data_IF_434076066790
#
_entry.id   IF_434076066790
#
_cell.length_a   1.000
_cell.length_b   1.000
_cell.length_c   1.000
_cell.angle_alpha   90.00
_cell.angle_beta   90.00
_cell.angle_gamma   90.00
#
_symmetry.space_group_name_H-M   'P 1'
#
loop_
_entity.id
_entity.type
_entity.pdbx_description
1 polymer ?
#
# COMPACT_ATOMS: atom_id res chain seq x y z
N UNK A 1 39.03 -33.86 -65.55
CA UNK A 1 39.04 -32.98 -64.85
C UNK A 1 37.86 -32.60 -64.33
N UNK A 2 37.74 -33.17 -63.00
CA UNK A 2 36.27 -33.71 -62.43
C UNK A 2 35.81 -32.27 -61.20
N UNK A 3 34.97 -31.34 -61.64
CA UNK A 3 34.88 -30.39 -60.73
C UNK A 3 33.68 -30.74 -59.83
N UNK A 4 34.08 -31.30 -58.25
CA UNK A 4 33.51 -31.61 -57.50
C UNK A 4 33.19 -30.53 -56.43
N UNK A 5 31.86 -30.08 -56.96
CA UNK A 5 31.46 -29.09 -56.13
C UNK A 5 30.92 -29.40 -54.66
N UNK A 6 31.58 -29.13 -53.84
CA UNK A 6 31.02 -29.84 -52.26
C UNK A 6 30.17 -29.22 -51.89
N UNK A 7 28.78 -29.64 -51.37
CA UNK A 7 27.76 -28.56 -51.15
C UNK A 7 28.18 -28.26 -49.66
N UNK A 8 27.83 -26.96 -49.63
CA UNK A 8 27.85 -25.97 -48.13
C UNK A 8 26.98 -26.89 -47.66
N UNK A 9 27.80 -27.71 -46.24
CA UNK A 9 26.48 -28.25 -44.95
C UNK A 9 25.54 -27.26 -44.89
N UNK A 10 24.21 -27.24 -44.83
CA UNK A 10 23.12 -26.79 -44.41
C UNK A 10 23.37 -26.91 -42.64
N UNK A 11 23.80 -25.78 -42.12
CA UNK A 11 23.50 -25.40 -40.78
C UNK A 11 21.81 -26.05 -40.40
N UNK A 12 21.91 -27.08 -39.35
CA UNK A 12 20.83 -27.46 -39.10
C UNK A 12 20.26 -26.30 -37.94
N UNK A 13 18.91 -25.88 -37.71
CA UNK A 13 18.64 -24.96 -37.24
C UNK A 13 18.61 -25.30 -35.58
N UNK A 14 19.49 -24.61 -34.86
CA UNK A 14 19.79 -24.97 -33.67
C UNK A 14 18.69 -24.69 -32.70
N UNK A 15 18.27 -25.56 -32.37
CA UNK A 15 17.37 -25.64 -31.62
C UNK A 15 17.00 -24.65 -30.27
N UNK A 16 16.88 -23.84 -30.26
CA UNK A 16 16.86 -22.49 -29.20
C UNK A 16 16.15 -23.16 -27.96
N UNK A 17 16.94 -23.23 -27.02
CA UNK A 17 16.41 -23.73 -25.75
C UNK A 17 14.85 -22.88 -25.23
N UNK A 18 14.21 -23.18 -24.48
CA UNK A 18 12.89 -22.42 -24.20
C UNK A 18 13.30 -20.63 -23.64
N UNK A 19 14.31 -20.40 -22.89
CA UNK A 19 15.01 -19.66 -22.61
C UNK A 19 15.59 -18.47 -24.07
N UNK A 20 15.71 -18.76 -24.39
CA UNK A 20 16.64 -18.28 -26.09
C UNK A 20 15.39 -18.21 -26.66
N UNK A 21 14.40 -18.48 -26.69
CA UNK A 21 13.10 -18.35 -27.55
C UNK A 21 12.23 -17.41 -26.81
N UNK A 22 12.22 -17.44 -25.97
CA UNK A 22 11.60 -16.25 -24.79
C UNK A 22 12.73 -15.04 -24.97
N UNK A 23 13.88 -15.30 -25.12
CA UNK A 23 14.36 -13.90 -25.37
C UNK A 23 14.69 -13.35 -26.92
N UNK A 24 14.00 -14.00 -27.74
CA UNK A 24 13.85 -13.27 -29.24
C UNK A 24 12.35 -13.40 -29.37
N UNK A 25 11.41 -13.55 -28.27
CA UNK A 25 10.13 -13.29 -28.65
C UNK A 25 9.18 -14.08 -29.90
N UNK A 26 10.20 -15.64 -29.51
CA UNK A 26 9.52 -16.02 -30.45
C UNK A 26 8.84 -17.72 -29.42
N UNK A 27 8.32 -16.94 -28.32
CA UNK A 27 7.36 -17.94 -27.61
C UNK A 27 5.91 -17.89 -28.13
N UNK A 28 5.45 -19.35 -27.89
CA UNK A 28 3.78 -19.07 -28.46
C UNK A 28 3.17 -20.06 -27.15
N UNK A 29 3.22 -18.73 -26.03
CA UNK A 29 1.97 -19.08 -24.89
C UNK A 29 0.78 -18.72 -24.86
N UNK A 30 -0.27 -19.59 -24.93
CA UNK A 30 -1.60 -19.23 -24.95
C UNK A 30 -1.96 -18.60 -23.51
N UNK A 31 -1.14 -17.25 -23.07
CA UNK A 31 -2.07 -16.70 -21.92
C UNK A 31 -3.14 -16.33 -22.18
N UNK A 32 -3.71 -15.68 -23.11
CA UNK A 32 -4.85 -14.65 -22.98
C UNK A 32 -5.88 -15.59 -23.17
N UNK A 33 -5.48 -16.69 -23.74
CA UNK A 33 -6.56 -17.87 -23.78
C UNK A 33 -7.35 -18.69 -23.01
N UNK A 34 -6.32 -18.97 -21.95
CA UNK A 34 -6.26 -19.57 -20.65
C UNK A 34 -6.70 -18.39 -19.56
N UNK A 35 -7.27 -17.55 -20.13
CA UNK A 35 -8.05 -16.21 -19.27
C UNK A 35 -8.72 -16.95 -18.05
N UNK A 36 -9.43 -17.70 -17.80
CA UNK A 36 -9.97 -18.61 -17.06
C UNK A 36 -9.27 -19.11 -15.79
N UNK A 37 -8.10 -19.58 -16.23
CA UNK A 37 -7.23 -20.12 -14.89
C UNK A 37 -6.32 -19.32 -13.96
N UNK A 38 -6.44 -18.32 -14.72
CA UNK A 38 -5.64 -16.23 -14.18
C UNK A 38 -6.51 -15.95 -13.07
N UNK A 39 -7.55 -15.56 -13.68
CA UNK A 39 -8.31 -14.87 -13.19
C UNK A 39 -9.10 -15.84 -11.78
N UNK A 40 -9.30 -16.96 -11.71
CA UNK A 40 -9.51 -18.48 -11.12
C UNK A 40 -8.43 -18.10 -9.67
N UNK A 41 -7.09 -18.08 -10.08
CA UNK A 41 -5.97 -18.17 -9.28
C UNK A 41 -6.29 -16.72 -8.81
N UNK A 42 -6.38 -15.73 -9.44
CA UNK A 42 -6.35 -14.00 -8.48
C UNK A 42 -7.45 -13.83 -8.04
N UNK A 43 -8.76 -14.85 -8.45
CA UNK A 43 -10.05 -14.62 -6.98
C UNK A 43 -9.41 -15.33 -6.06
N UNK A 44 -8.78 -16.23 -5.80
CA UNK A 44 -8.37 -17.04 -4.91
C UNK A 44 -7.85 -15.94 -3.93
N UNK A 45 -6.37 -15.49 -4.88
CA UNK A 45 -5.87 -14.56 -4.05
C UNK A 45 -6.58 -13.67 -3.39
N UNK A 46 -7.45 -12.84 -4.02
CA UNK A 46 -8.18 -11.86 -3.44
C UNK A 46 -9.37 -11.64 -2.76
N UNK A 47 -9.99 -13.23 -2.37
CA UNK A 47 -10.79 -13.94 -1.53
C UNK A 47 -9.80 -14.02 -0.50
N UNK A 48 -8.59 -14.47 -0.04
CA UNK A 48 -8.20 -14.70 0.79
C UNK A 48 -7.35 -13.35 1.32
N UNK A 49 -7.47 -12.65 0.67
CA UNK A 49 -6.75 -11.20 1.23
C UNK A 49 -7.92 -10.62 1.87
N UNK A 50 -9.04 -10.51 0.84
CA UNK A 50 -9.89 -9.37 1.19
C UNK A 50 -10.96 -10.47 2.83
N UNK A 51 -11.01 -11.70 2.67
CA UNK A 51 -11.33 -12.53 3.92
C UNK A 51 -10.47 -12.22 5.26
N UNK A 52 -9.20 -11.76 5.13
CA UNK A 52 -8.35 -11.49 6.15
C UNK A 52 -8.34 -9.86 6.20
N UNK A 53 -8.36 -9.16 5.60
CA UNK A 53 -8.72 -7.94 5.73
C UNK A 53 -10.22 -7.71 6.47
N UNK A 54 -11.03 -8.51 6.04
CA UNK A 54 -12.47 -8.30 6.76
C UNK A 54 -12.48 -8.99 8.38
N UNK A 55 -11.72 -10.07 8.39
CA UNK A 55 -11.56 -10.67 9.79
C UNK A 55 -10.77 -10.09 10.58
N UNK A 56 -9.52 -9.74 10.07
CA UNK A 56 -8.36 -9.64 11.00
C UNK A 56 -7.91 -7.47 10.97
N UNK A 57 -8.83 -7.07 9.96
CA UNK A 57 -8.18 -5.67 9.71
C UNK A 57 -6.65 -5.57 9.46
N UNK A 58 -6.79 -3.97 9.17
CA UNK A 58 -4.94 -3.56 8.63
C UNK A 58 -4.47 -2.93 10.04
N UNK A 59 -3.46 -4.03 10.25
CA UNK A 59 -2.80 -3.20 11.26
C UNK A 59 -2.13 -1.87 10.84
N UNK A 60 -2.85 -0.97 11.23
CA UNK A 60 -2.68 0.78 11.07
C UNK A 60 -1.30 0.96 12.00
N UNK A 61 0.10 1.39 11.45
CA UNK A 61 1.16 1.85 12.44
C UNK A 61 1.01 3.27 13.36
N UNK A 62 1.66 3.02 14.12
CA UNK A 62 1.40 4.26 15.05
C UNK A 62 1.52 5.61 14.83
N UNK A 63 1.63 5.93 13.14
CA UNK A 63 2.21 7.02 12.45
C UNK A 63 0.46 7.25 12.07
N UNK A 64 -0.16 6.59 12.03
CA UNK A 64 -1.60 6.44 11.84
C UNK A 64 -2.36 6.50 12.62
N UNK A 65 -2.09 6.14 14.34
CA UNK A 65 -3.22 5.84 15.11
C UNK A 65 -2.88 6.52 16.13
N UNK A 66 -1.64 6.75 16.00
CA UNK A 66 -0.76 7.28 17.43
C UNK A 66 -0.75 6.22 18.47
N UNK A 67 0.34 6.01 19.50
CA UNK A 67 0.59 5.47 19.85
C UNK A 67 2.48 5.48 20.17
N UNK A 68 2.61 4.59 21.27
CA UNK A 68 3.98 4.17 21.55
C UNK A 68 4.57 2.73 21.13
N UNK A 69 5.87 3.11 20.58
CA UNK A 69 6.86 1.89 19.75
C UNK A 69 7.87 1.45 20.76
N UNK A 70 7.95 0.71 21.36
CA UNK A 70 8.78 -0.13 22.37
C UNK A 70 10.08 -0.97 21.28
N UNK A 71 11.74 -0.93 21.13
CA UNK A 71 12.28 -1.69 20.32
C UNK A 71 13.25 -2.25 21.67
N UNK A 72 12.94 -3.15 22.09
CA UNK A 72 13.96 -4.10 22.80
C UNK A 72 14.48 -5.09 22.33
N UNK A 73 16.14 -5.90 23.19
CA UNK A 73 16.49 -6.95 22.74
C UNK A 73 15.80 -8.33 23.29
N UNK A 74 15.33 -9.44 22.45
CA UNK A 74 14.33 -9.98 23.27
C UNK A 74 14.99 -11.18 23.98
N UNK A 75 16.28 -11.17 23.88
CA UNK A 75 16.69 -11.99 24.89
C UNK A 75 16.26 -13.77 25.24
N UNK A 76 15.76 -14.11 25.88
CA UNK A 76 14.65 -15.13 25.79
C UNK A 76 13.26 -15.30 26.18
N UNK A 77 13.12 -13.89 26.20
CA UNK A 77 11.09 -13.66 26.25
C UNK A 77 10.38 -13.75 24.77
N UNK A 78 9.15 -14.49 25.21
CA UNK A 78 9.07 -14.83 24.16
C UNK A 78 7.39 -13.32 23.56
N UNK A 79 7.10 -13.44 22.20
CA UNK A 79 6.27 -13.03 21.74
C UNK A 79 5.41 -12.34 22.97
N UNK A 80 4.22 -13.66 23.27
CA UNK A 80 3.24 -13.62 23.84
C UNK A 80 3.54 -13.17 25.22
N UNK A 81 4.57 -13.42 25.96
CA UNK A 81 4.66 -12.97 27.11
C UNK A 81 5.27 -11.40 27.30
N UNK A 82 5.64 -11.04 26.31
CA UNK A 82 6.04 -9.52 26.30
C UNK A 82 4.06 -8.53 25.98
N UNK A 83 3.78 -9.79 25.41
CA UNK A 83 2.52 -9.11 25.19
C UNK A 83 1.69 -8.93 26.16
N UNK A 84 1.49 -10.13 27.06
CA UNK A 84 0.43 -10.23 28.41
C UNK A 84 1.28 -9.22 29.45
N UNK A 85 2.69 -8.87 29.34
CA UNK A 85 3.06 -7.81 30.42
C UNK A 85 3.01 -6.55 30.06
N UNK A 86 2.64 -6.17 28.58
CA UNK A 86 2.24 -4.72 28.71
C UNK A 86 0.87 -4.45 28.66
N UNK A 87 0.00 -5.77 28.42
CA UNK A 87 -1.38 -5.50 28.62
C UNK A 87 -1.68 -5.65 30.06
N UNK A 88 -0.75 -6.39 30.83
CA UNK A 88 -1.34 -6.26 32.12
C UNK A 88 -0.63 -4.46 32.84
N UNK A 89 -0.05 -3.75 32.07
CA UNK A 89 0.48 -2.41 32.36
C UNK A 89 -0.95 -1.46 32.10
N UNK A 90 -2.21 -2.37 31.72
CA UNK A 90 -3.54 -1.37 31.38
C UNK A 90 -3.25 -1.38 29.53
N UNK A 91 -2.11 -1.80 28.44
CA UNK A 91 -2.24 -1.62 27.32
C UNK A 91 -3.17 -2.55 26.59
N UNK A 92 -4.18 -1.72 26.13
CA UNK A 92 -5.03 -2.46 24.76
C UNK A 92 -4.59 -2.47 23.45
N UNK A 93 -4.69 -3.79 22.43
CA UNK A 93 -4.47 -3.71 21.35
C UNK A 93 -2.62 -3.65 21.10
N UNK A 94 -2.23 -4.24 21.97
CA UNK A 94 -0.53 -4.42 22.06
C UNK A 94 -0.17 -5.23 21.39
N UNK A 95 0.54 -4.85 20.17
CA UNK A 95 1.13 -5.90 19.05
C UNK A 95 2.51 -6.37 19.75
N UNK A 96 3.01 -7.17 19.40
CA UNK A 96 4.43 -7.31 19.75
C UNK A 96 4.73 -7.86 17.98
N UNK A 97 6.10 -7.73 17.66
CA UNK A 97 6.99 -8.16 16.64
C UNK A 97 8.17 -8.68 16.93
N UNK A 98 8.20 -9.89 17.03
CA UNK A 98 9.85 -10.36 16.71
C UNK A 98 10.58 -10.39 15.31
N UNK A 99 11.95 -9.49 14.84
CA UNK A 99 12.70 -9.57 14.15
C UNK A 99 14.17 -10.16 14.94
N UNK A 100 14.93 -10.54 13.81
CA UNK A 100 16.30 -10.85 14.14
C UNK A 100 17.13 -9.88 13.12
N UNK A 101 17.96 -9.17 13.90
CA UNK A 101 19.46 -8.68 13.83
C UNK A 101 20.70 -9.32 13.56
N UNK A 102 20.99 -9.86 12.22
CA UNK A 102 22.00 -10.44 12.09
C UNK A 102 23.41 -9.25 11.97
N UNK A 103 23.80 -9.17 13.10
CA UNK A 103 24.69 -8.45 13.33
C UNK A 103 26.40 -9.25 13.59
N UNK A 104 27.35 -8.86 12.77
CA UNK A 104 28.55 -9.54 12.72
C UNK A 104 29.33 -10.48 13.82
N UNK A 105 28.65 -10.40 14.91
CA UNK A 105 28.85 -10.78 16.31
C UNK A 105 27.86 -11.55 16.64
N UNK A 106 26.63 -12.13 15.93
CA UNK A 106 25.70 -13.06 16.62
C UNK A 106 24.70 -12.66 16.47
N UNK A 107 23.60 -13.76 15.70
CA UNK A 107 21.95 -13.24 15.33
C UNK A 107 21.53 -12.60 16.96
N UNK A 108 21.12 -11.45 17.05
CA UNK A 108 20.66 -10.51 18.06
C UNK A 108 18.91 -10.61 17.57
N UNK A 109 17.61 -11.30 18.64
CA UNK A 109 16.61 -11.06 18.49
C UNK A 109 15.90 -10.27 19.16
N UNK A 110 15.49 -9.22 18.11
CA UNK A 110 14.57 -7.83 19.07
C UNK A 110 13.18 -7.57 19.27
N UNK A 111 12.61 -7.63 19.69
CA UNK A 111 10.94 -7.68 19.91
C UNK A 111 10.61 -6.14 19.69
N UNK A 112 9.61 -5.60 18.96
CA UNK A 112 9.32 -4.19 18.57
C UNK A 112 7.70 -4.71 19.30
N UNK A 113 7.60 -3.58 20.28
CA UNK A 113 6.00 -4.01 21.06
C UNK A 113 5.53 -2.42 20.59
N UNK A 114 4.27 -2.48 19.51
CA UNK A 114 3.51 -1.30 19.58
C UNK A 114 2.05 -1.64 20.41
N UNK A 115 1.89 -0.06 21.21
CA UNK A 115 0.39 -0.12 21.68
C UNK A 115 0.02 1.06 20.98
N UNK A 116 -0.88 0.99 20.89
CA UNK A 116 -1.69 2.29 20.80
C UNK A 116 -2.03 2.80 22.18
N UNK A 117 -2.16 4.40 22.22
CA UNK A 117 -1.95 5.23 23.22
C UNK A 117 -3.28 4.86 23.79
N UNK A 118 -3.18 4.36 24.91
CA UNK A 118 -4.55 3.73 26.15
C UNK A 118 -5.19 5.22 26.59
N UNK A 119 -6.60 5.18 25.70
CA UNK A 119 -6.97 6.73 25.69
C UNK A 119 -6.74 7.51 26.57
N UNK A 120 -5.65 8.40 26.15
CA UNK A 120 -5.38 9.36 26.10
C UNK A 120 -6.31 10.47 25.81
N UNK A 121 -6.40 11.91 26.18
CA UNK A 121 -7.84 12.56 25.74
C UNK A 121 -7.95 12.97 23.93
N UNK A 122 -8.94 12.33 23.92
CA UNK A 122 -9.03 12.39 22.90
C UNK A 122 -8.36 13.17 21.56
N UNK A 123 -8.42 13.39 20.51
CA UNK A 123 -8.05 14.42 19.41
C UNK A 123 -9.16 15.59 20.07
N UNK A 124 -10.36 15.09 20.34
CA UNK A 124 -11.36 16.03 20.40
C UNK A 124 -11.17 16.62 22.00
N UNK A 125 -10.63 16.11 22.69
CA UNK A 125 -9.96 16.47 24.14
C UNK A 125 -8.74 17.66 24.15
N UNK A 126 -8.04 17.67 23.01
CA UNK A 126 -6.73 18.25 23.02
C UNK A 126 -7.21 19.60 21.78
N UNK A 127 -7.87 19.54 20.91
CA UNK A 127 -8.46 20.29 20.45
C UNK A 127 -9.42 21.07 20.98
N UNK A 128 -10.40 21.04 21.38
CA UNK A 128 -11.40 20.96 23.19
C UNK A 128 -10.01 21.87 24.00
N UNK A 129 -9.21 21.78 24.23
CA UNK A 129 -8.23 22.53 24.95
C UNK A 129 -7.40 23.73 24.56
N UNK A 130 -7.13 23.08 23.64
CA UNK A 130 -6.24 24.37 22.58
C UNK A 130 -7.53 25.53 21.75
N UNK A 131 -8.50 25.08 21.64
CA UNK A 131 -9.94 25.99 21.25
C UNK A 131 -9.94 26.74 22.93
N UNK A 132 -10.53 26.02 24.21
CA UNK A 132 -10.74 26.53 25.01
C UNK A 132 -9.73 27.41 25.73
N UNK A 133 -8.57 27.40 25.55
CA UNK A 133 -7.18 28.26 25.72
C UNK A 133 -7.23 29.48 24.57
N UNK A 134 -7.54 29.38 22.91
CA UNK A 134 -7.80 30.21 22.23
C UNK A 134 -8.71 31.36 22.20
N UNK A 135 -10.12 30.82 22.96
CA UNK A 135 -11.22 31.39 23.63
C UNK A 135 -11.27 32.23 25.02
N UNK A 136 -10.92 31.45 26.03
CA UNK A 136 -10.27 32.07 26.77
C UNK A 136 -9.17 33.44 26.49
N UNK A 137 -7.81 33.25 25.52
CA UNK A 137 -6.81 34.31 24.85
C UNK A 137 -7.34 35.46 24.50
N UNK A 138 -8.45 35.31 23.60
CA UNK A 138 -9.74 36.44 22.84
C UNK A 138 -10.97 37.05 23.57
N UNK A 139 -11.47 36.05 24.75
CA UNK A 139 -11.99 36.79 25.53
C UNK A 139 -11.53 37.84 26.52
N UNK A 140 -10.14 38.11 26.87
CA UNK A 140 -9.31 38.46 27.79
C UNK A 140 -9.10 40.09 26.41
N UNK A 141 -9.12 39.73 25.65
CA UNK A 141 -8.95 40.93 24.27
C UNK A 141 -10.09 41.69 24.11
N UNK A 142 -11.02 40.82 24.34
CA UNK A 142 -12.60 41.54 23.59
C UNK A 142 -13.71 41.64 24.46
N UNK A 143 -13.09 42.90 25.34
CA UNK A 143 -14.74 43.03 26.67
C UNK A 143 -15.67 43.23 25.83
N UNK A 144 -15.69 44.28 24.82
CA UNK A 144 -17.13 44.52 24.63
C UNK A 144 -17.84 43.93 23.46
N UNK A 145 -18.83 43.08 24.69
CA UNK A 145 -19.95 42.49 24.11
C UNK A 145 -19.94 41.06 23.47
N UNK A 146 -19.42 40.12 23.98
CA UNK A 146 -19.33 38.68 23.81
C UNK A 146 -18.62 37.77 24.78
N UNK A 147 -17.79 38.27 25.46
CA UNK A 147 -17.34 37.47 26.41
C UNK A 147 -17.76 36.26 27.26
N UNK A 148 -19.07 36.39 27.33
CA UNK A 148 -19.70 35.14 28.62
C UNK A 148 -20.32 34.54 27.58
N UNK A 149 -20.87 34.39 26.52
CA UNK A 149 -21.20 33.50 24.98
C UNK A 149 -19.67 32.55 25.30
N UNK A 150 -18.72 33.29 24.90
CA UNK A 150 -17.16 32.86 24.55
C UNK A 150 -16.79 32.18 25.71
N UNK A 151 -16.77 32.04 27.00
CA UNK A 151 -16.31 31.76 28.28
C UNK A 151 -17.78 29.99 28.22
N UNK A 152 -18.62 30.56 28.37
CA UNK A 152 -19.71 29.72 27.98
C UNK A 152 -18.98 28.66 27.08
N UNK A 153 -18.57 28.60 25.77
CA UNK A 153 -18.66 28.18 25.02
C UNK A 153 -17.29 27.23 25.66
N UNK A 154 -16.33 27.51 26.36
CA UNK A 154 -14.95 27.01 26.98
C UNK A 154 -15.78 26.23 27.73
N UNK A 155 -16.98 26.31 28.50
CA UNK A 155 -17.41 25.35 29.99
C UNK A 155 -18.10 24.29 28.79
N UNK A 156 -18.34 24.02 27.62
CA UNK A 156 -19.45 23.51 27.00
C UNK A 156 -18.20 22.36 26.69
N UNK A 157 -17.51 22.84 25.78
CA UNK A 157 -16.10 22.08 25.36
C UNK A 157 -15.22 21.51 26.14
N UNK A 158 -15.30 21.75 27.64
CA UNK A 158 -14.80 21.09 28.61
C UNK A 158 -15.47 19.60 29.31
N UNK A 159 -16.81 20.13 29.37
CA UNK A 159 -17.87 19.40 29.50
C UNK A 159 -17.90 18.01 29.43
N UNK A 160 -17.63 17.55 27.91
CA UNK A 160 -17.59 16.52 27.14
C UNK A 160 -15.61 15.87 27.07
N UNK A 161 -15.26 16.25 27.81
CA UNK A 161 -13.64 15.68 28.34
C UNK A 161 -13.65 14.60 29.24
N UNK A 162 -13.62 13.48 29.17
CA UNK A 162 -12.94 12.11 29.58
C UNK A 162 -11.69 12.31 29.43
N UNK A 163 -10.59 12.46 30.64
CA UNK A 163 -10.02 12.73 31.10
C UNK A 163 -8.90 10.80 30.90
N UNK A 164 -7.75 11.40 31.00
CA UNK A 164 -6.85 9.76 31.27
C UNK A 164 -6.45 9.44 32.29
N UNK A 165 -7.24 10.10 33.16
CA UNK A 165 -6.51 9.65 34.61
C UNK A 165 -7.61 8.67 34.99
N UNK A 166 -7.43 7.03 35.52
CA UNK A 166 -7.94 6.46 35.80
C UNK A 166 -8.20 6.14 37.35
N UNK A 167 -6.59 6.91 38.54
CA UNK A 167 -7.09 6.54 39.59
C UNK A 167 -6.91 7.78 40.24
N UNK A 168 -6.86 8.95 39.71
CA UNK A 168 -7.04 10.48 40.62
C UNK A 168 -7.21 11.12 39.69
N UNK A 169 -8.13 12.27 39.49
CA UNK A 169 -8.38 13.29 38.95
C UNK A 169 -7.38 14.75 39.46
N UNK A 170 -6.47 15.00 38.83
CA UNK A 170 -5.65 16.53 38.27
C UNK A 170 -6.51 17.62 39.45
N UNK A 171 -5.68 18.09 40.43
CA UNK A 171 -6.21 19.34 41.35
C UNK A 171 -6.30 20.48 40.31
N UNK A 172 -5.52 20.96 39.33
CA UNK A 172 -5.72 21.58 38.30
C UNK A 172 -6.70 21.70 37.38
N UNK A 173 -7.44 20.39 37.17
CA UNK A 173 -8.93 20.06 36.57
C UNK A 173 -9.89 20.18 37.75
N UNK A 174 -9.31 20.21 38.59
CA UNK A 174 -10.71 20.55 39.65
C UNK A 174 -10.85 22.03 40.03
N UNK A 175 -9.82 22.55 40.28
CA UNK A 175 -9.19 24.34 39.90
C UNK A 175 -9.71 24.89 38.99
N UNK A 176 -10.13 24.45 37.44
CA UNK A 176 -10.65 25.11 36.36
C UNK A 176 -11.83 24.80 36.42
N UNK A 177 -12.57 23.93 36.98
CA UNK A 177 -13.95 23.58 37.22
C UNK A 177 -14.78 24.45 38.31
N UNK A 178 -13.95 24.05 39.44
CA UNK A 178 -14.07 25.51 40.35
C UNK A 178 -14.29 27.35 39.79
N UNK A 179 -13.28 27.31 38.67
CA UNK A 179 -12.69 28.94 38.51
C UNK A 179 -14.20 28.88 36.89
N UNK A 180 -14.65 28.06 36.47
CA UNK A 180 -15.60 28.46 35.52
C UNK A 180 -17.04 28.29 35.78
N UNK A 181 -17.33 27.32 37.07
CA UNK A 181 -18.58 27.21 37.79
C UNK A 181 -18.61 28.80 38.94
N UNK A 182 -17.66 29.56 39.11
CA UNK A 182 -17.27 30.41 40.29
C UNK A 182 -17.47 31.90 38.80
N UNK A 183 -17.44 31.54 37.69
CA UNK A 183 -16.97 32.75 37.04
C UNK A 183 -18.45 34.09 36.37
N UNK A 184 -19.22 33.40 36.36
CA UNK A 184 -20.53 33.85 36.19
C UNK A 184 -20.91 34.84 37.04
N UNK A 185 -21.02 34.38 38.34
CA UNK A 185 -21.51 35.08 39.55
C UNK A 185 -19.98 36.22 39.64
N UNK A 186 -18.59 35.89 39.93
CA UNK A 186 -17.96 36.53 39.76
C UNK A 186 -17.72 37.72 39.05
N UNK A 187 -18.07 37.43 37.91
CA UNK A 187 -18.05 38.61 36.61
C UNK A 187 -19.64 39.89 36.88
N UNK A 188 -20.45 39.33 37.37
CA UNK A 188 -21.93 40.27 37.62
C UNK A 188 -21.37 41.25 38.68
N UNK A 189 -20.33 40.22 39.96
CA UNK A 189 -20.08 41.34 41.37
C UNK A 189 -18.85 42.12 41.11
N UNK A 190 -18.17 42.05 39.73
CA UNK A 190 -16.87 42.41 39.53
C UNK A 190 -17.10 44.32 39.40
N UNK A 191 -16.37 44.93 39.88
CA UNK A 191 -16.10 46.76 39.17
C UNK A 191 -15.55 47.16 38.23
N UNK A 192 -15.07 46.38 37.46
CA UNK A 192 -14.00 46.35 36.23
C UNK A 192 -14.13 44.94 35.79
N UNK A 193 -15.41 45.09 35.10
CA UNK A 193 -15.61 43.22 34.37
C UNK A 193 -14.77 43.00 33.14
N UNK A 194 -13.55 44.22 32.91
CA UNK A 194 -12.89 44.20 31.87
C UNK A 194 -11.54 43.14 32.41
N UNK A 195 -10.96 43.98 33.52
CA UNK A 195 -9.90 43.06 34.55
C UNK A 195 -10.17 41.90 35.00
N UNK A 196 -11.43 41.68 35.64
CA UNK A 196 -12.00 40.59 35.44
C UNK A 196 -11.90 39.32 34.60
N UNK A 197 -12.17 39.55 33.49
CA UNK A 197 -12.35 38.61 32.23
C UNK A 197 -10.62 38.35 32.05
N UNK A 198 -9.94 39.28 31.73
CA UNK A 198 -8.98 38.90 31.35
C UNK A 198 -7.96 38.22 32.79
N UNK A 199 -8.21 38.46 33.82
CA UNK A 199 -7.47 37.98 35.05
C UNK A 199 -8.00 36.29 35.13
N UNK A 200 -9.06 35.98 34.92
CA UNK A 200 -9.63 34.68 34.95
C UNK A 200 -9.12 34.07 34.31
N UNK A 201 -9.46 34.61 32.72
CA UNK A 201 -8.79 33.75 31.26
C UNK A 201 -7.47 33.91 31.20
N UNK A 202 -6.63 34.58 32.25
CA UNK A 202 -5.08 34.38 32.02
C UNK A 202 -5.02 33.03 33.40
N UNK A 203 -6.00 32.98 34.10
CA UNK A 203 -5.55 31.94 35.16
C UNK A 203 -6.04 30.46 34.68
N UNK A 204 -6.91 30.26 34.27
CA UNK A 204 -7.74 29.14 33.43
C UNK A 204 -6.74 29.01 32.41
N UNK A 205 -6.06 29.55 31.38
CA UNK A 205 -4.88 29.64 30.84
C UNK A 205 -3.62 28.75 31.30
N UNK A 206 -3.47 29.42 32.34
CA UNK A 206 -2.05 28.62 32.97
C UNK A 206 -2.23 27.31 33.84
N UNK A 207 -3.82 27.11 34.64
CA UNK A 207 -4.08 25.16 34.97
C UNK A 207 -4.31 24.26 33.29
N UNK A 208 -4.70 25.11 32.39
CA UNK A 208 -4.57 24.43 30.84
C UNK A 208 -2.95 23.83 30.69
N UNK A 209 -2.33 25.12 30.85
CA UNK A 209 -0.81 24.33 30.28
C UNK A 209 -0.24 24.11 31.41
N UNK A 210 -0.72 23.91 32.54
CA UNK A 210 -0.29 23.00 33.83
C UNK A 210 -0.77 21.72 33.56
N UNK A 211 -2.03 21.48 33.06
CA UNK A 211 -2.71 20.09 32.96
C UNK A 211 -2.05 19.41 32.02
N UNK A 212 -1.52 20.06 30.63
CA UNK A 212 -0.71 19.49 29.64
C UNK A 212 0.71 19.21 29.95
N UNK A 213 1.41 19.86 30.81
CA UNK A 213 2.56 19.47 31.62
C UNK A 213 2.52 18.09 31.85
N UNK A 214 1.29 18.18 33.06
CA UNK A 214 1.06 17.06 34.05
C UNK A 214 0.78 15.95 33.01
N UNK A 215 -0.11 15.75 32.27
CA UNK A 215 -0.49 14.87 31.04
C UNK A 215 1.16 14.29 30.70
N UNK A 216 1.95 15.28 30.13
CA UNK A 216 3.11 14.73 29.58
C UNK A 216 4.06 14.20 30.31
N UNK A 217 4.29 14.83 31.52
CA UNK A 217 5.29 13.78 32.42
C UNK A 217 4.85 12.64 33.18
N UNK A 218 2.94 13.13 33.02
CA UNK A 218 2.78 11.29 33.18
C UNK A 218 2.97 9.92 32.73
N UNK A 219 3.10 10.46 30.88
CA UNK A 219 3.43 9.89 29.60
C UNK A 219 4.50 9.12 29.93
N UNK A 220 5.55 10.29 30.51
CA UNK A 220 7.14 9.70 30.40
C UNK A 220 7.00 8.85 31.27
N UNK A 221 6.53 8.87 32.80
CA UNK A 221 6.56 8.11 33.91
C UNK A 221 5.90 6.66 33.01
N UNK A 222 4.75 6.80 32.69
CA UNK A 222 4.33 5.05 32.06
C UNK A 222 4.82 4.79 31.27
N UNK A 223 5.77 5.77 30.23
CA UNK A 223 6.69 5.09 29.11
C UNK A 223 8.17 4.82 29.65
N UNK A 224 8.62 5.31 30.90
CA UNK A 224 9.57 4.94 31.47
C UNK A 224 9.23 3.79 32.32
N UNK A 225 8.05 3.04 33.02
CA UNK A 225 7.51 2.06 33.59
C UNK A 225 7.67 0.77 32.91
N UNK A 226 6.75 0.96 31.45
CA UNK A 226 6.89 -0.12 30.66
C UNK A 226 8.34 -0.16 29.80
N UNK A 227 9.14 0.69 29.98
CA UNK A 227 10.81 0.19 29.32
C UNK A 227 11.23 -0.37 30.23
N UNK A 228 11.05 -0.07 31.86
CA UNK A 228 11.50 -0.83 32.91
C UNK A 228 10.97 -2.61 33.11
N UNK A 229 9.58 -2.65 32.44
CA UNK A 229 8.77 -3.77 32.78
C UNK A 229 9.48 -4.83 31.84
N UNK A 230 9.83 -4.31 30.04
CA UNK A 230 10.38 -4.79 29.28
C UNK A 230 11.35 -5.56 29.55
N UNK A 231 12.82 -4.35 29.73
CA UNK A 231 14.17 -4.83 29.97
C UNK A 231 14.11 -5.78 30.85
N UNK A 232 13.62 -5.61 32.15
CA UNK A 232 13.47 -6.98 33.38
C UNK A 232 13.00 -8.04 32.73
N UNK A 233 11.82 -8.02 31.76
CA UNK A 233 11.88 -9.55 30.81
C UNK A 233 12.07 -9.95 30.24
N UNK A 234 12.92 -9.26 29.94
CA UNK A 234 13.98 -9.46 28.33
C UNK A 234 15.39 -9.86 28.53
N UNK A 235 15.65 -9.35 30.16
CA UNK A 235 17.16 -9.44 30.33
C UNK A 235 18.24 -8.38 30.01
N UNK A 236 17.00 -7.50 29.51
CA UNK A 236 18.40 -6.24 28.74
C UNK A 236 18.50 -5.39 29.45
N UNK A 237 19.29 -4.28 29.41
CA UNK A 237 19.40 -2.92 30.26
C UNK A 237 18.90 -2.30 29.59
N UNK A 238 17.95 -1.05 30.56
CA UNK A 238 17.07 0.13 29.87
C UNK A 238 17.75 0.95 28.79
N UNK A 239 18.78 1.25 28.85
CA UNK A 239 19.25 2.00 27.74
C UNK A 239 19.62 1.12 26.44
N UNK A 240 18.92 -0.15 26.25
CA UNK A 240 18.92 -0.85 24.74
C UNK A 240 17.63 -0.43 24.53
N UNK A 241 16.18 -0.51 25.44
CA UNK A 241 15.30 -0.25 25.00
C UNK A 241 15.08 0.75 24.13
N UNK A 242 14.82 0.86 22.82
CA UNK A 242 14.74 2.59 22.19
C UNK A 242 13.02 2.72 22.47
N UNK A 243 12.50 4.08 22.29
CA UNK A 243 11.32 4.58 22.65
C UNK A 243 10.87 4.95 21.36
N UNK A 244 9.53 5.35 20.63
CA UNK A 244 9.28 6.22 19.52
C UNK A 244 7.74 6.18 20.13
N UNK A 245 7.55 7.75 20.39
CA UNK A 245 5.81 8.22 20.55
C UNK A 245 5.53 9.03 19.51
N UNK A 246 4.62 8.65 19.10
CA UNK A 246 3.70 9.68 17.73
C UNK A 246 2.57 9.91 18.78
N UNK A 247 2.16 11.17 18.98
CA UNK A 247 0.73 11.99 18.86
C UNK A 247 -0.53 11.69 18.35
N UNK A 248 -1.85 11.23 18.93
CA UNK A 248 -2.62 11.23 18.39
C UNK A 248 -3.07 11.96 16.94
N UNK A 249 -3.00 13.46 17.45
CA UNK A 249 -3.42 14.15 16.59
C UNK A 249 -2.77 14.48 15.05
N UNK A 250 -1.07 14.13 15.59
CA UNK A 250 0.19 14.02 13.97
C UNK A 250 -0.90 12.92 13.23
N UNK A 251 -1.17 11.83 14.43
CA UNK A 251 -1.50 10.42 13.43
C UNK A 251 -2.50 11.15 12.58
N UNK A 252 -3.33 11.15 13.10
CA UNK A 252 -4.78 12.04 12.17
C UNK A 252 -4.18 12.90 11.53
N UNK A 253 -3.40 13.84 11.03
CA UNK A 253 -3.31 14.48 9.98
C UNK A 253 -2.12 13.97 8.81
N UNK A 254 -1.32 12.73 9.23
CA UNK A 254 -0.81 12.11 8.24
C UNK A 254 -1.59 11.31 7.66
N UNK A 255 -2.39 10.40 8.38
CA UNK A 255 -3.35 9.69 7.84
C UNK A 255 -4.46 10.28 7.13
N UNK A 256 -5.05 11.36 7.05
CA UNK A 256 -5.62 12.09 6.14
C UNK A 256 -5.20 12.69 4.64
N UNK A 257 -3.71 12.97 4.96
CA UNK A 257 -3.08 13.37 4.17
C UNK A 257 -2.29 12.06 3.17
N UNK A 258 -2.30 11.34 4.15
CA UNK A 258 -1.98 9.68 3.09
C UNK A 258 -3.37 9.57 2.23
N UNK A 259 -4.28 9.03 2.65
CA UNK A 259 -6.00 9.21 2.35
C UNK A 259 -5.90 9.92 0.76
N UNK A 260 -5.76 11.37 1.15
CA UNK A 260 -5.92 12.36 0.20
C UNK A 260 -4.74 12.02 -0.91
N UNK A 261 -3.78 12.03 -0.84
CA UNK A 261 -2.39 11.31 -1.35
C UNK A 261 -2.74 9.75 -2.48
N UNK A 262 -3.61 9.43 -2.13
CA UNK A 262 -4.17 8.20 -2.87
C UNK A 262 -4.89 8.39 -3.75
N UNK A 263 -6.19 9.08 -3.31
CA UNK A 263 -7.36 9.81 -3.90
C UNK A 263 -6.54 10.65 -5.14
N UNK A 264 -5.85 11.38 -4.83
CA UNK A 264 -5.54 12.49 -5.48
C UNK A 264 -4.76 11.60 -6.79
N UNK A 265 -3.84 10.64 -6.53
CA UNK A 265 -2.62 9.91 -7.41
C UNK A 265 -3.92 9.32 -8.22
N UNK A 266 -4.88 8.57 -7.88
CA UNK A 266 -5.66 7.57 -7.93
C UNK A 266 -6.64 8.10 -9.56
N UNK A 267 -6.98 9.58 -9.07
CA UNK A 267 -7.53 10.64 -10.35
C UNK A 267 -6.59 11.20 -11.35
N UNK A 268 -5.67 11.11 -10.80
CA UNK A 268 -4.45 11.78 -11.94
C UNK A 268 -4.34 10.48 -13.07
N UNK A 269 -4.08 9.45 -12.84
CA UNK A 269 -3.79 7.74 -13.34
C UNK A 269 -4.91 7.99 -14.13
N UNK A 270 -6.52 8.05 -13.53
CA UNK A 270 -7.40 7.72 -14.21
C UNK A 270 -7.41 8.56 -15.42
N UNK A 271 -7.50 9.83 -15.17
CA UNK A 271 -7.22 11.18 -16.31
C UNK A 271 -5.88 10.59 -17.16
N UNK A 272 -5.04 10.27 -16.70
CA UNK A 272 -3.94 10.30 -17.68
C UNK A 272 -4.42 8.87 -18.27
N UNK A 273 -4.46 7.80 -17.95
CA UNK A 273 -5.06 6.62 -18.78
C UNK A 273 -6.75 7.32 -19.95
N UNK A 274 -7.60 7.37 -19.32
CA UNK A 274 -8.60 8.25 -20.04
C UNK A 274 -7.78 8.94 -21.20
N UNK A 275 -7.04 9.90 -21.34
CA UNK A 275 -6.40 10.98 -21.79
C UNK A 275 -5.63 9.75 -22.93
N UNK A 276 -4.79 8.92 -22.73
CA UNK A 276 -3.84 8.00 -22.99
C UNK A 276 -4.28 7.19 -23.82
N UNK A 277 -5.34 6.28 -23.62
CA UNK A 277 -5.75 5.39 -24.33
C UNK A 277 -7.44 5.41 -24.66
N UNK A 278 -8.00 4.36 -25.37
CA UNK A 278 -9.19 4.30 -25.64
C UNK A 278 -10.46 3.67 -24.24
N UNK A 279 -11.03 3.70 -24.17
CA UNK A 279 -11.99 3.87 -22.78
C UNK A 279 -12.09 2.30 -22.59
N UNK A 280 -12.16 1.15 -23.49
CA UNK A 280 -11.66 -0.15 -22.92
C UNK A 280 -10.31 -0.73 -22.57
N UNK A 281 -9.28 -0.10 -22.69
CA UNK A 281 -7.95 -0.65 -22.43
C UNK A 281 -8.02 0.47 -21.43
N UNK A 282 -8.63 1.88 -21.21
CA UNK A 282 -8.75 2.39 -20.17
C UNK A 282 -9.54 1.47 -18.54
N UNK A 283 -10.62 1.17 -18.94
CA UNK A 283 -10.94 -0.09 -17.84
C UNK A 283 -10.27 -1.12 -17.30
N UNK A 284 -9.93 -1.37 -18.33
CA UNK A 284 -8.68 -3.09 -18.13
C UNK A 284 -7.74 -2.77 -17.23
N UNK A 285 -7.17 -1.60 -17.65
CA UNK A 285 -5.67 -1.13 -16.73
C UNK A 285 -6.49 -0.69 -15.78
N UNK A 286 -7.34 0.22 -15.18
CA UNK A 286 -7.82 0.21 -14.02
C UNK A 286 -8.34 -1.06 -13.15
N UNK A 287 -8.90 -1.93 -14.04
CA UNK A 287 -9.16 -2.83 -13.08
C UNK A 287 -7.89 -3.94 -12.86
N UNK A 288 -6.68 -3.66 -12.99
CA UNK A 288 -5.60 -4.25 -12.86
C UNK A 288 -4.35 -3.50 -12.16
N UNK A 289 -4.94 -2.12 -11.94
CA UNK A 289 -4.40 -1.59 -10.94
C UNK A 289 -4.90 -1.36 -9.55
N UNK A 290 -6.76 -1.46 -9.61
CA UNK A 290 -7.09 -2.12 -8.38
C UNK A 290 -7.01 -3.68 -7.96
N UNK A 291 -6.56 -4.67 -8.64
CA UNK A 291 -6.10 -5.79 -8.60
C UNK A 291 -4.99 -5.90 -7.74
N UNK A 292 -4.21 -4.89 -8.06
CA UNK A 292 -2.82 -4.88 -7.65
C UNK A 292 -2.57 -4.59 -6.15
N UNK A 293 -3.53 -3.35 -5.91
CA UNK A 293 -3.66 -2.03 -4.74
C UNK A 293 -4.55 -3.45 -3.92
N UNK A 294 -5.53 -4.05 -4.26
CA UNK A 294 -6.10 -4.96 -3.22
C UNK A 294 -5.16 -6.47 -2.91
N UNK A 295 -4.39 -6.81 -3.79
CA UNK A 295 -3.16 -7.65 -3.43
C UNK A 295 -1.92 -7.58 -2.41
N UNK A 296 -1.79 -5.85 -2.49
CA UNK A 296 -1.49 -5.33 -1.23
C UNK A 296 -1.52 -5.33 -0.08
N UNK A 297 -2.74 -4.50 -0.02
CA UNK A 297 -3.50 -4.38 1.12
C UNK A 297 -3.82 -6.06 1.91
N UNK A 298 -4.43 -7.18 0.63
CA UNK A 298 -5.21 -8.79 1.44
C UNK A 298 -3.51 -9.36 1.63
N UNK A 299 -2.09 -9.05 1.48
CA UNK A 299 -1.36 -9.52 1.87
C UNK A 299 -0.42 -8.67 3.03
N UNK A 300 -1.06 -7.53 3.25
CA UNK A 300 -0.82 -6.78 4.44
C UNK A 300 -1.77 -7.06 5.86
N UNK A 301 -2.79 -7.35 5.34
CA UNK A 301 -3.88 -7.72 5.72
C UNK A 301 -3.46 -9.43 6.97
N UNK A 302 -3.16 -10.12 5.68
CA UNK A 302 -3.25 -11.30 5.78
C UNK A 302 -1.95 -11.60 7.11
N UNK A 303 -0.51 -11.56 6.71
CA UNK A 303 0.45 -11.23 7.78
C UNK A 303 0.64 -10.50 8.68
N UNK A 304 -0.45 -9.30 9.03
CA UNK A 304 -0.37 -8.47 10.11
C UNK A 304 0.44 -7.41 9.87
N UNK A 305 1.37 -7.06 8.60
CA UNK A 305 2.13 -6.08 8.57
C UNK A 305 1.76 -4.67 8.57
N UNK A 306 2.19 -4.14 9.37
CA UNK A 306 2.59 -2.45 9.95
C UNK A 306 2.27 -2.13 8.87
N UNK A 307 1.17 -0.89 8.29
CA UNK A 307 0.89 -0.12 7.38
C UNK A 307 1.49 1.37 7.82
N UNK A 308 2.53 1.77 7.41
CA UNK A 308 3.53 3.41 7.63
C UNK A 308 2.93 3.77 6.54
N UNK A 309 3.24 5.28 6.85
CA UNK A 309 3.41 6.67 5.74
C UNK A 309 4.13 5.79 4.63
N UNK A 310 5.64 5.32 4.90
CA UNK A 310 6.37 4.59 3.76
C UNK A 310 5.82 3.54 2.89
N UNK A 311 5.30 3.14 3.80
CA UNK A 311 4.20 1.75 3.07
C UNK A 311 3.16 2.41 1.85
N UNK A 312 2.55 3.58 2.23
CA UNK A 312 1.75 4.06 1.82
C UNK A 312 2.36 5.34 0.25
N UNK A 313 3.81 5.37 0.54
CA UNK A 313 4.95 5.65 -0.75
C UNK A 313 5.24 4.89 -1.50
N UNK A 314 5.45 3.13 -1.09
CA UNK A 314 5.61 2.48 -1.61
C UNK A 314 4.31 1.89 -2.30
N UNK A 315 2.99 1.70 -1.94
CA UNK A 315 2.15 1.85 -2.91
C UNK A 315 2.00 2.65 -3.87
N UNK A 316 2.17 4.15 -3.80
CA UNK A 316 2.14 4.91 -4.91
C UNK A 316 2.92 4.66 -5.97
N UNK A 317 3.75 4.39 -5.38
CA UNK A 317 5.39 3.94 -6.63
C UNK A 317 5.08 3.11 -7.13
N UNK A 318 4.56 1.49 -6.45
CA UNK A 318 4.31 0.56 -7.38
C UNK A 318 3.01 0.86 -8.72
N UNK A 319 2.28 1.24 -7.64
CA UNK A 319 0.37 1.88 -8.96
C UNK A 319 1.17 3.02 -10.31
N UNK A 320 2.48 3.97 -9.90
CA UNK A 320 2.95 4.21 -11.14
C UNK A 320 3.91 3.15 -12.05
N UNK A 321 4.73 2.13 -11.15
CA UNK A 321 5.08 1.33 -12.15
C UNK A 321 4.51 0.22 -12.87
N UNK A 322 3.37 -0.13 -12.44
CA UNK A 322 1.95 -1.13 -13.07
C UNK A 322 1.68 -0.65 -13.88
N UNK A 323 1.92 0.84 -14.22
CA UNK A 323 1.00 1.05 -15.47
C UNK A 323 1.47 0.99 -16.41
N UNK A 324 3.10 1.61 -16.05
CA UNK A 324 4.09 1.27 -17.59
C UNK A 324 4.12 0.42 -18.28
N UNK A 325 3.85 -1.10 -17.44
CA UNK A 325 4.04 -2.26 -17.62
C UNK A 325 2.77 -2.66 -18.55
N UNK A 326 1.31 -2.29 -18.16
CA UNK A 326 0.45 -2.19 -18.96
C UNK A 326 0.09 -1.82 -19.97
N UNK A 327 0.94 -0.36 -20.15
CA UNK A 327 0.77 0.48 -21.38
C UNK A 327 1.51 -0.13 -22.51
N UNK A 328 2.72 -0.65 -21.98
CA UNK A 328 4.05 -1.10 -23.41
C UNK A 328 3.01 -1.80 -23.59
N UNK A 329 2.53 -3.43 -23.19
CA UNK A 329 1.59 -4.16 -23.72
C UNK A 329 0.90 -3.75 -24.20
N UNK A 330 -0.65 -3.00 -24.09
CA UNK A 330 -1.48 -2.31 -24.90
C UNK A 330 -1.18 -1.53 -25.90
N UNK A 331 0.22 -0.76 -26.01
CA UNK A 331 0.46 -0.05 -27.21
C UNK A 331 0.76 -1.28 -28.30
N UNK A 332 1.53 -2.34 -27.59
CA UNK A 332 1.69 -3.37 -28.84
C UNK A 332 0.57 -4.12 -29.17
N UNK A 333 -0.87 -4.35 -28.52
CA UNK A 333 -2.32 -4.54 -28.51
C UNK A 333 -2.24 -3.77 -29.93
N UNK A 334 -2.43 -2.63 -29.59
CA UNK A 334 -3.09 -1.81 -30.50
C UNK A 334 -2.04 -1.37 -31.66
N UNK A 335 -0.94 -1.75 -31.41
CA UNK A 335 -0.10 -1.55 -32.31
C UNK A 335 -0.91 -3.17 -33.88
N UNK A 336 -0.56 -4.19 -33.44
CA UNK A 336 -1.02 -5.81 -33.89
C UNK A 336 -2.38 -5.62 -34.63
N UNK A 337 -3.23 -4.77 -33.32
CA UNK A 337 -4.48 -5.12 -34.42
C UNK A 337 -5.19 -4.30 -35.04
N UNK A 338 -4.38 -2.79 -35.27
CA UNK A 338 -4.43 -2.22 -36.19
C UNK A 338 -4.09 -2.88 -37.66
N UNK A 339 -3.40 -3.94 -37.67
CA UNK A 339 -2.92 -4.62 -38.90
C UNK A 339 -4.55 -5.61 -38.70
N UNK A 340 -4.52 -5.97 -38.58
CA UNK A 340 -6.07 -6.89 -38.03
C UNK A 340 -7.34 -6.57 -39.49
N UNK A 341 -6.71 -6.66 -40.63
CA UNK A 341 -8.12 -6.50 -41.52
C UNK A 341 -9.01 -7.93 -41.84
N UNK A 342 -9.72 -7.46 -43.06
CA UNK A 342 -11.33 -8.65 -43.49
C UNK A 342 -10.54 -9.43 -43.71
N UNK A 343 -8.84 -9.59 -44.07
CA UNK A 343 -8.38 -11.28 -44.68
C UNK A 343 -7.75 -11.74 -43.92
N UNK A 344 -7.43 -11.28 -42.42
CA UNK A 344 -6.77 -12.45 -41.30
C UNK A 344 -7.27 -13.27 -40.60
N UNK A 345 -6.78 -14.41 -40.43
CA UNK A 345 -7.48 -15.45 -39.82
C UNK A 345 -6.80 -15.55 -38.44
N UNK A 346 -6.59 -14.44 -37.48
CA UNK A 346 -6.99 -14.36 -36.37
C UNK A 346 -7.98 -13.47 -35.78
N UNK A 347 -8.18 -13.82 -34.45
CA UNK A 347 -8.72 -13.26 -33.94
C UNK A 347 -8.22 -12.25 -32.59
N UNK A 348 -9.14 -11.49 -32.05
CA UNK A 348 -8.73 -10.45 -31.28
C UNK A 348 -7.88 -11.24 -30.33
N UNK A 349 -8.59 -11.78 -29.50
CA UNK A 349 -7.71 -12.65 -28.60
C UNK A 349 -6.04 -13.36 -28.94
N UNK A 350 -6.18 -14.23 -30.36
CA UNK A 350 -4.88 -14.44 -30.71
C UNK A 350 -4.00 -13.70 -30.95
N UNK A 351 -4.33 -12.00 -31.10
CA UNK A 351 -3.59 -11.11 -31.72
C UNK A 351 -3.35 -10.44 -30.68
N UNK A 352 -3.65 -10.53 -29.57
CA UNK A 352 -3.23 -10.24 -28.32
C UNK A 352 -2.46 -10.90 -27.18
N UNK A 353 -2.48 -12.18 -27.57
CA UNK A 353 -1.63 -13.04 -26.98
C UNK A 353 -0.18 -12.97 -27.53
N UNK A 354 -0.38 -12.90 -29.25
CA UNK A 354 1.11 -12.82 -29.79
C UNK A 354 1.41 -11.45 -29.30
N UNK A 355 0.64 -10.28 -29.32
CA UNK A 355 1.35 -8.89 -28.91
C UNK A 355 2.48 -9.49 -27.53
N UNK A 356 1.74 -9.95 -26.08
CA UNK A 356 1.63 -10.26 -25.10
C UNK A 356 3.64 -10.82 -24.68
N UNK A 357 3.33 -11.85 -25.58
CA UNK A 357 4.57 -12.64 -25.94
C UNK A 357 6.11 -11.74 -26.19
N UNK A 358 5.36 -11.13 -27.52
CA UNK A 358 6.23 -10.08 -28.02
C UNK A 358 7.05 -8.93 -26.84
N UNK A 359 6.59 -9.12 -25.90
CA UNK A 359 7.15 -8.12 -24.72
C UNK A 359 6.98 -8.34 -23.68
N UNK A 360 6.87 -9.95 -23.41
CA UNK A 360 6.72 -10.88 -22.14
C UNK A 360 8.94 -10.15 -21.21
N UNK A 361 9.61 -10.54 -22.36
CA UNK A 361 10.43 -10.51 -21.86
C UNK A 361 11.05 -8.93 -21.32
N UNK A 362 10.75 -7.93 -22.05
CA UNK A 362 11.01 -6.95 -21.72
C UNK A 362 10.09 -6.43 -20.30
N UNK A 363 8.83 -6.84 -20.16
CA UNK A 363 8.07 -6.11 -18.72
C UNK A 363 8.86 -7.80 -17.91
N UNK A 364 9.41 -8.59 -17.79
CA UNK A 364 10.39 -9.27 -16.99
C UNK A 364 11.42 -8.79 -16.75
N UNK A 365 12.19 -8.41 -17.79
CA UNK A 365 13.82 -7.99 -17.55
C UNK A 365 13.42 -6.45 -16.48
N UNK A 366 12.51 -5.83 -17.14
CA UNK A 366 12.15 -4.59 -16.23
C UNK A 366 11.94 -4.68 -14.53
N UNK A 367 11.08 -5.39 -14.22
CA UNK A 367 10.84 -5.85 -13.34
C UNK A 367 11.85 -6.83 -12.33
N UNK A 368 12.45 -7.95 -13.12
CA UNK A 368 13.33 -8.18 -12.47
C UNK A 368 14.67 -7.28 -12.11
N UNK A 369 15.04 -6.26 -12.52
CA UNK A 369 16.19 -5.33 -12.99
C UNK A 369 15.46 -4.58 -11.13
N UNK A 370 14.46 -3.94 -11.64
CA UNK A 370 13.62 -3.19 -9.96
C UNK A 370 13.79 -4.51 -8.87
N UNK A 371 13.26 -5.77 -8.66
CA UNK A 371 13.24 -6.51 -7.80
C UNK A 371 14.24 -6.72 -7.39
N UNK A 372 15.44 -6.74 -7.88
CA UNK A 372 16.62 -7.32 -7.42
C UNK A 372 17.80 -5.90 -7.00
N UNK A 373 17.07 -4.88 -7.02
CA UNK A 373 17.90 -3.43 -5.63
C UNK A 373 16.72 -3.31 -4.40
N UNK A 374 15.54 -3.22 -4.61
CA UNK A 374 14.50 -4.27 -3.84
C UNK A 374 14.66 -5.31 -2.83
N UNK A 375 15.12 -6.19 -3.18
CA UNK A 375 15.34 -7.36 -2.80
C UNK A 375 16.22 -7.38 -2.09
N UNK A 376 17.42 -6.67 -2.63
CA UNK A 376 18.68 -6.27 -1.85
C UNK A 376 18.53 -5.69 -0.55
N UNK A 377 17.89 -4.51 -0.97
CA UNK A 377 17.42 -3.85 0.25
C UNK A 377 16.44 -4.10 1.46
N UNK A 378 15.73 -5.32 1.07
CA UNK A 378 14.82 -6.24 1.56
C UNK A 378 15.59 -6.87 2.81
N UNK A 379 16.39 -7.82 2.20
CA UNK A 379 17.27 -8.86 2.37
C UNK A 379 18.39 -7.75 3.18
N UNK A 380 19.39 -7.33 2.78
CA UNK A 380 20.19 -6.43 3.57
C UNK A 380 19.79 -5.68 4.57
N UNK A 381 19.02 -4.96 4.49
CA UNK A 381 18.28 -4.09 5.38
C UNK A 381 17.48 -4.48 6.34
N UNK A 382 16.76 -5.29 6.35
CA UNK A 382 16.12 -6.35 7.20
C UNK A 382 16.86 -7.13 8.28
N UNK A 383 17.65 -8.20 7.44
CA UNK A 383 18.12 -9.04 8.22
C UNK A 383 19.76 -8.90 8.49
N UNK A 384 20.65 -7.83 7.85
CA UNK A 384 21.81 -7.49 8.32
C UNK A 384 22.03 -5.90 8.71
N UNK A 385 20.90 -5.22 8.96
CA UNK A 385 21.35 -4.25 9.69
C UNK A 385 19.90 -4.18 10.87
N UNK A 386 19.19 -4.68 10.40
CA UNK A 386 17.98 -4.27 11.42
C UNK A 386 17.07 -3.22 11.15
N UNK A 387 17.21 -2.52 10.26
CA UNK A 387 16.22 -1.44 9.73
C UNK A 387 15.15 -2.03 9.54
N UNK A 388 14.11 -1.66 10.30
CA UNK A 388 12.43 -1.81 10.53
C UNK A 388 11.62 -1.22 8.83
N UNK A 389 12.40 0.21 9.23
CA UNK A 389 11.54 1.31 8.25
C UNK A 389 11.74 0.68 7.16
N UNK A 390 13.22 0.40 6.82
CA UNK A 390 13.99 -0.09 5.18
C UNK A 390 12.64 -1.45 5.00
N UNK A 391 12.50 -2.62 5.90
CA UNK A 391 11.86 -3.33 5.85
C UNK A 391 10.07 -3.33 5.35
N UNK A 392 9.52 -2.46 5.78
CA UNK A 392 8.43 -2.16 5.55
C UNK A 392 8.22 -1.54 4.05
N UNK A 393 8.72 -0.52 4.02
CA UNK A 393 8.81 0.10 2.70
C UNK A 393 9.44 -1.18 1.40
N UNK A 394 10.72 -1.75 1.99
CA UNK A 394 10.96 -2.78 0.72
C UNK A 394 9.91 -3.73 0.66
N UNK A 395 9.03 -4.13 1.59
CA UNK A 395 8.05 -5.31 1.36
C UNK A 395 7.02 -4.83 0.96
N UNK A 396 6.49 -3.45 1.27
CA UNK A 396 5.25 -2.97 0.36
C UNK A 396 6.17 -3.17 -1.28
N UNK A 397 7.02 -2.44 -1.44
CA UNK A 397 7.39 -2.79 -2.80
C UNK A 397 8.08 -4.08 -3.86
N UNK A 398 8.36 -4.76 -2.81
CA UNK A 398 8.35 -6.12 -3.52
C UNK A 398 7.01 -6.82 -3.80
N UNK A 399 6.42 -6.78 -2.80
CA UNK A 399 4.59 -7.62 -2.88
C UNK A 399 4.14 -6.63 -4.06
N UNK A 400 4.65 -5.57 -4.23
CA UNK A 400 3.55 -5.01 -5.16
C UNK A 400 3.99 -4.71 -6.50
N UNK A 401 5.27 -4.45 -6.64
CA UNK A 401 5.86 -5.09 -7.98
C UNK A 401 6.12 -6.58 -8.33
N UNK A 402 6.08 -7.41 -7.84
CA UNK A 402 5.59 -9.20 -8.25
C UNK A 402 3.97 -8.78 -8.48
N UNK A 403 3.17 -8.40 -7.63
CA UNK A 403 1.63 -8.41 -7.97
C UNK A 403 1.67 -7.57 -9.27
N UNK A 404 2.55 -6.41 -9.54
CA UNK A 404 1.89 -6.01 -10.71
C UNK A 404 2.34 -6.17 -12.26
N UNK A 405 3.29 -7.18 -11.93
CA UNK A 405 3.78 -7.58 -13.08
C UNK A 405 3.27 -9.14 -13.15
N UNK A 406 2.66 -9.58 -12.43
CA UNK A 406 1.96 -10.57 -12.58
C UNK A 406 0.53 -10.63 -13.20
N UNK A 407 -0.50 -8.80 -12.72
CA UNK A 407 -1.39 -8.47 -13.39
C UNK A 407 -1.64 -8.36 -14.79
N UNK A 408 -0.72 -7.32 -14.56
CA UNK A 408 0.11 -6.54 -16.30
C UNK A 408 -0.25 -7.79 -17.38
N UNK A 409 0.64 -8.82 -17.18
CA UNK A 409 0.27 -10.25 -18.05
C UNK A 409 -0.57 -10.93 -17.92
N UNK A 410 -0.80 -11.29 -16.72
CA UNK A 410 -1.67 -12.44 -16.50
C UNK A 410 -3.52 -11.62 -16.24
N UNK A 411 -3.72 -10.46 -15.64
CA UNK A 411 -4.81 -10.35 -15.43
C UNK A 411 -4.84 -8.90 -16.76
N UNK A 412 -4.40 -8.37 -16.91
CA UNK A 412 -4.90 -7.10 -17.93
C UNK A 412 -5.06 -7.55 -19.14
N UNK A 413 -3.83 -7.89 -20.12
CA UNK A 413 -4.59 -8.24 -21.43
C UNK A 413 -5.83 -9.20 -21.68
N UNK A 414 -5.79 -10.28 -20.97
CA UNK A 414 -6.44 -10.87 -20.91
C UNK A 414 -8.14 -10.32 -20.60
N UNK A 415 -8.25 -9.62 -19.47
CA UNK A 415 -9.42 -8.94 -19.57
C UNK A 415 -9.74 -7.48 -20.67
N UNK A 416 -8.96 -7.13 -20.97
CA UNK A 416 -8.98 -6.59 -22.21
C UNK A 416 -9.42 -7.29 -23.77
N UNK A 417 -9.10 -8.06 -23.75
CA UNK A 417 -9.39 -9.08 -24.65
C UNK A 417 -11.09 -9.87 -24.90
N UNK A 418 -11.15 -9.94 -23.60
CA UNK A 418 -12.83 -9.99 -23.61
C UNK A 418 -13.39 -9.26 -23.75
N UNK A 419 -13.06 -7.66 -23.01
CA UNK A 419 -13.75 -6.79 -23.36
C UNK A 419 -13.86 -6.16 -24.45
N UNK A 420 -12.73 -6.38 -25.44
CA UNK A 420 -12.48 -6.03 -27.31
C UNK A 420 -13.44 -7.22 -27.58
N UNK A 421 -13.58 -8.44 -27.18
CA UNK A 421 -14.37 -9.72 -28.25
C UNK A 421 -15.89 -9.16 -27.94
N UNK A 422 -16.27 -8.57 -27.29
CA UNK A 422 -17.77 -7.69 -26.84
C UNK A 422 -18.25 -6.64 -28.07
N UNK A 423 -17.40 -6.10 -29.03
CA UNK A 423 -17.01 -5.16 -29.63
C UNK A 423 -17.95 -5.80 -30.89
N UNK A 424 -19.13 -5.10 -31.46
CA UNK A 424 -19.61 -6.00 -32.59
C UNK A 424 -18.64 -6.05 -34.06
N UNK A 425 -17.07 -5.52 -34.55
CA UNK A 425 -16.57 -5.34 -35.18
C UNK A 425 -15.83 -6.74 -34.93
N UNK A 426 -15.39 -6.91 -33.94
CA UNK A 426 -14.56 -7.93 -33.44
C UNK A 426 -14.99 -9.59 -33.37
N UNK A 427 -16.76 -9.69 -32.72
CA UNK A 427 -17.51 -10.62 -32.57
C UNK A 427 -17.76 -10.89 -33.96
N UNK A 428 -17.80 -10.24 -34.85
CA UNK A 428 -18.26 -10.93 -36.69
C UNK A 428 -16.73 -11.08 -37.20
N UNK A 429 -15.71 -10.86 -37.14
CA UNK A 429 -14.52 -11.52 -37.31
C UNK A 429 -14.33 -13.06 -36.78
N UNK A 430 -14.58 -13.48 -35.04
CA UNK A 430 -14.69 -14.49 -34.38
C UNK A 430 -15.77 -15.28 -35.06
N UNK A 431 -16.99 -14.89 -35.00
CA UNK A 431 -18.50 -15.26 -36.01
C UNK A 431 -17.56 -16.44 -37.17
N UNK A 432 -17.49 -15.63 -38.35
CA UNK A 432 -16.22 -15.81 -39.27
C UNK A 432 -15.49 -16.91 -39.35
N UNK A 433 -14.13 -16.62 -38.21
CA UNK A 433 -13.17 -17.92 -38.37
C UNK A 433 -13.69 -19.13 -37.59
N UNK A 434 -14.83 -18.52 -36.71
CA UNK A 434 -15.30 -20.29 -36.44
C UNK A 434 -16.34 -21.00 -37.49
N UNK A 435 -16.81 -20.57 -38.26
CA UNK A 435 -17.80 -21.28 -39.75
C UNK A 435 -16.66 -21.61 -40.21
N UNK A 436 -15.69 -20.92 -40.90
CA UNK A 436 -14.46 -21.43 -41.81
C UNK A 436 -13.43 -22.42 -41.23
N UNK A 437 -13.54 -22.68 -39.91
CA UNK A 437 -12.81 -23.64 -39.49
C UNK A 437 -13.33 -24.94 -39.38
N UNK A 438 -12.85 -25.77 -40.05
CA UNK A 438 -13.01 -27.31 -40.62
C UNK A 438 -13.38 -27.96 -38.83
N UNK A 439 -14.36 -28.76 -39.19
CA UNK A 439 -14.75 -28.98 -38.09
C UNK A 439 -14.25 -30.38 -37.18
N UNK A 440 -12.99 -30.27 -37.11
CA UNK A 440 -12.24 -31.70 -36.27
C UNK A 440 -12.94 -30.88 -35.11
N UNK A 441 -13.77 -32.00 -34.72
CA UNK A 441 -14.90 -32.14 -33.63
C UNK A 441 -13.97 -32.32 -32.19
N UNK A 442 -13.67 -31.18 -31.55
CA UNK A 442 -13.79 -31.37 -30.21
C UNK A 442 -15.01 -29.97 -29.83
N UNK A 443 -15.83 -30.54 -29.80
CA UNK A 443 -17.43 -29.63 -28.91
C UNK A 443 -17.09 -29.86 -27.52
N UNK A 444 -16.03 -28.99 -27.13
CA UNK A 444 -16.03 -29.05 -25.47
C UNK A 444 -15.72 -27.14 -25.60
N UNK A 445 -17.12 -26.77 -24.98
CA UNK A 445 -16.55 -25.20 -24.12
C UNK A 445 -15.91 -24.85 -22.59
N UNK A 446 -15.19 -26.10 -22.75
CA UNK A 446 -14.10 -26.48 -21.54
C UNK A 446 -12.82 -26.67 -21.85
N UNK A 447 -12.37 -26.95 -23.15
CA UNK A 447 -10.82 -27.27 -23.61
C UNK A 447 -10.15 -26.16 -24.52
N UNK A 448 -10.03 -25.43 -24.22
CA UNK A 448 -9.02 -24.06 -24.76
C UNK A 448 -7.71 -24.75 -24.25
N UNK A 449 -7.12 -26.53 -24.73
CA UNK A 449 -5.92 -26.78 -24.45
C UNK A 449 -5.51 -28.06 -25.29
N UNK A 450 -4.56 -27.62 -25.65
CA UNK A 450 -3.91 -28.98 -26.32
C UNK A 450 -4.20 -29.39 -28.32
N UNK A 451 -4.41 -28.19 -28.93
CA UNK A 451 -4.01 -28.46 -30.55
C UNK A 451 -2.74 -27.47 -31.08
N UNK A 452 -1.76 -27.44 -30.71
CA UNK A 452 -0.70 -26.96 -31.54
C UNK A 452 0.77 -28.57 -30.66
N UNK A 453 0.37 -29.50 -30.43
CA UNK A 453 1.45 -30.08 -30.61
C UNK A 453 1.91 -31.44 -31.28
N UNK A 454 2.70 -31.11 -32.38
CA UNK A 454 2.97 -31.74 -33.45
C UNK A 454 4.54 -31.40 -34.31
N UNK A 455 5.07 -32.24 -34.59
CA UNK A 455 6.52 -31.73 -34.70
C UNK A 455 6.50 -31.56 -36.32
N UNK A 456 6.65 -29.88 -36.66
CA UNK A 456 6.16 -29.40 -38.34
C UNK A 456 5.53 -29.12 -38.82
N UNK A 457 5.31 -27.75 -39.09
CA UNK A 457 3.85 -27.51 -39.27
C UNK A 457 3.97 -25.32 -39.85
N UNK A 458 4.42 -25.43 -41.11
CA UNK A 458 4.66 -23.98 -41.34
C UNK A 458 3.20 -23.34 -41.41
N UNK A 459 3.31 -22.46 -40.40
CA UNK A 459 2.04 -20.90 -40.11
C UNK A 459 2.83 -20.48 -40.78
N UNK A 460 2.75 -19.22 -42.05
CA UNK A 460 3.47 -17.95 -42.65
C UNK A 460 3.76 -17.29 -41.43
N UNK A 461 5.08 -17.55 -41.34
CA UNK A 461 6.04 -16.44 -40.52
C UNK A 461 5.59 -15.16 -41.67
N UNK A 462 5.28 -13.93 -41.27
CA UNK A 462 5.13 -12.49 -41.51
C UNK A 462 6.87 -12.60 -41.32
N UNK A 463 8.08 -12.70 -42.46
CA UNK A 463 9.31 -12.51 -42.18
C UNK A 463 9.43 -11.15 -42.55
N UNK A 464 10.43 -10.57 -41.62
CA UNK A 464 10.46 -9.13 -41.93
C UNK A 464 11.53 -9.06 -43.04
N UNK A 465 10.81 -8.30 -44.03
CA UNK A 465 11.49 -8.05 -45.61
C UNK A 465 12.71 -7.67 -45.55
N UNK A 466 13.36 -7.93 -46.41
CA UNK A 466 15.21 -7.55 -46.42
C UNK A 466 15.35 -6.21 -45.87
N UNK A 467 16.05 -5.48 -45.07
CA UNK A 467 16.19 -4.22 -45.59
C UNK A 467 17.22 -3.99 -46.75
N UNK A 468 16.75 -3.42 -48.23
CA UNK A 468 17.19 -3.16 -49.57
C UNK A 468 18.82 -2.45 -49.20
N UNK A 469 19.84 -3.24 -48.99
CA UNK A 469 21.23 -2.65 -49.09
C UNK A 469 21.04 -1.75 -50.26
N UNK A 470 21.23 -0.28 -50.23
CA UNK A 470 21.41 0.74 -51.37
C UNK A 470 22.89 0.18 -52.25
N UNK A 471 22.47 -0.04 -53.35
CA UNK A 471 23.82 -0.02 -54.15
C UNK A 471 24.66 1.14 -53.59
N UNK A 472 26.09 1.14 -53.40
CA UNK A 472 27.42 1.92 -53.74
C UNK A 472 27.29 2.15 -55.01
N UNK A 473 27.04 3.32 -55.15
CA UNK A 473 27.73 4.09 -56.84
C UNK A 473 28.80 5.17 -56.27
#
# INVERSE_FOLDING_TARGET
MSDQTTPTPVEEPTQHGVLSRLYHGETDWNIVGRWKLWFAISGVMLLIGGTAVVTRGLNLGIDFTGGTVWEVPAGDATVAEVESAVSDLGYNDVQVQEFTQVSGEGDARSLRVEAESQTEPTAATTDALDTALADLRSAADSVRGGSADRLNGVGNQLDGIEGPFDDEIPAELTDLQDQLDGFADGLDAAEDQTAYVTEVADLMAADVDALAEAEQAHREEVGRSVSEALAELTGSDIDQVTVDTVGASWGQQISQKAETALVVFLIVVLLYITLRFEFRMAVATVAALLHDLLIVIGVYALFQFPVTPATVIAILTILGYSIYDTIVVFDRVDENTRLVGRKTKLTYTDVANRSMNQVLMRSLNTSITTLLPITAVLVIGSFLLGATTLQEFGLALFVGVVSGTYSSIFIATPLLALLKEREPRYREVRERIAEHRPATGDDDEGELAGAAAGPGGDGPLITPRPRKQGKKR
#
